data_IF_912033393448
#
_entry.id   IF_912033393448
#
_cell.length_a   1.000
_cell.length_b   1.000
_cell.length_c   1.000
_cell.angle_alpha   90.00
_cell.angle_beta   90.00
_cell.angle_gamma   90.00
#
_symmetry.space_group_name_H-M   'P 1'
#
loop_
_entity.id
_entity.type
_entity.pdbx_description
1 polymer ?
#
# COMPACT_ATOMS: atom_id res chain seq x y z
N UNK A 1 -3.27 -11.66 -5.74
CA UNK A 1 -2.96 -10.90 -4.14
C UNK A 1 -3.82 -12.41 -3.56
N UNK A 2 -3.18 -13.31 -3.74
CA UNK A 2 -3.47 -14.38 -2.90
C UNK A 2 -3.22 -14.67 -1.40
N UNK A 3 -2.44 -13.84 -1.09
CA UNK A 3 -1.50 -14.07 0.06
C UNK A 3 -1.90 -12.68 1.08
N UNK A 4 -2.58 -12.21 1.52
CA UNK A 4 -3.12 -10.76 2.33
C UNK A 4 -4.49 -10.93 2.63
N UNK A 5 -4.85 -11.44 3.84
CA UNK A 5 -6.16 -11.63 4.15
C UNK A 5 -6.75 -10.14 4.07
N UNK A 6 -8.03 -10.26 3.73
CA UNK A 6 -8.88 -8.97 3.43
C UNK A 6 -8.76 -8.02 2.48
N UNK A 7 -7.56 -8.89 1.62
CA UNK A 7 -6.79 -7.86 0.58
C UNK A 7 -7.81 -7.95 -0.75
N UNK A 8 -8.76 -6.72 -1.18
CA UNK A 8 -9.36 -6.50 -2.58
C UNK A 8 -8.86 -6.42 -3.67
N UNK A 9 -7.84 -4.83 -3.60
CA UNK A 9 -7.36 -4.20 -5.21
C UNK A 9 -6.25 -3.72 -4.63
N UNK A 10 -5.24 -4.02 -5.91
CA UNK A 10 -4.20 -3.31 -5.87
C UNK A 10 -4.21 -2.50 -7.09
N UNK A 11 -4.15 -0.88 -6.86
CA UNK A 11 -3.56 -0.16 -7.99
C UNK A 11 -2.45 0.60 -7.95
N UNK A 12 -2.15 1.05 -9.25
CA UNK A 12 -0.98 1.83 -8.97
C UNK A 12 -1.35 3.22 -9.62
N UNK A 13 -0.92 4.30 -9.26
CA UNK A 13 -1.77 5.69 -9.48
C UNK A 13 -0.35 6.70 -10.00
N UNK A 14 0.08 6.77 -11.22
CA UNK A 14 1.05 7.70 -11.94
C UNK A 14 1.10 9.08 -12.22
N UNK A 15 1.13 10.33 -11.52
CA UNK A 15 1.00 11.48 -11.62
C UNK A 15 2.37 12.29 -12.24
N UNK A 16 2.05 13.48 -12.52
CA UNK A 16 2.94 14.34 -13.06
C UNK A 16 4.04 14.48 -11.80
N UNK A 17 3.35 14.54 -10.53
CA UNK A 17 4.46 14.94 -8.98
C UNK A 17 5.18 13.57 -8.30
N UNK A 18 4.57 12.04 -8.40
CA UNK A 18 4.66 11.43 -7.60
C UNK A 18 4.11 10.21 -8.31
N UNK A 19 4.16 8.53 -7.41
CA UNK A 19 3.61 7.67 -7.60
C UNK A 19 2.80 7.21 -6.38
N UNK A 20 1.53 6.50 -6.77
CA UNK A 20 0.76 6.44 -5.59
C UNK A 20 0.08 4.70 -5.46
N UNK A 21 0.34 4.11 -4.39
CA UNK A 21 -0.25 2.81 -4.78
C UNK A 21 -1.13 2.37 -3.72
N UNK A 22 -2.37 2.11 -4.09
CA UNK A 22 -3.70 2.07 -3.59
C UNK A 22 -3.81 0.25 -3.31
N UNK A 23 -4.35 -0.04 -1.90
CA UNK A 23 -4.49 -1.33 -1.49
C UNK A 23 -5.94 -1.26 -0.95
N UNK A 24 -6.88 -1.53 -1.68
CA UNK A 24 -8.34 -1.80 -0.62
C UNK A 24 -8.25 -3.11 -0.30
N UNK A 25 -8.74 -3.14 1.13
CA UNK A 25 -8.96 -3.72 1.96
C UNK A 25 -10.48 -4.03 2.53
N UNK A 26 -11.36 -5.23 2.47
CA UNK A 26 -12.33 -5.78 3.25
C UNK A 26 -12.77 -4.81 4.26
N UNK A 27 -12.19 -4.26 5.52
CA UNK A 27 -12.56 -3.82 6.43
C UNK A 27 -10.73 -2.84 7.19
N UNK A 28 -11.01 -2.08 8.04
CA UNK A 28 -10.14 -1.58 8.60
C UNK A 28 -8.42 -2.30 9.50
N UNK A 29 -8.82 -3.08 9.77
CA UNK A 29 -8.26 -4.11 10.57
C UNK A 29 -7.26 -4.72 9.87
N UNK A 30 -7.59 -5.45 8.78
CA UNK A 30 -6.87 -5.61 7.79
C UNK A 30 -5.79 -4.85 6.75
N UNK A 31 -6.58 -4.08 6.89
CA UNK A 31 -5.54 -2.52 6.07
C UNK A 31 -4.37 -2.15 6.85
N UNK A 32 -4.61 -2.41 8.54
CA UNK A 32 -3.35 -1.65 8.86
C UNK A 32 -2.48 -3.39 9.78
N UNK A 33 -3.29 -4.59 9.81
CA UNK A 33 -2.25 -5.73 9.56
C UNK A 33 -1.42 -5.38 8.33
N UNK A 34 -1.94 -5.41 7.15
CA UNK A 34 -1.08 -5.20 6.17
C UNK A 34 0.37 -4.63 6.47
N UNK A 35 0.68 -3.24 6.71
CA UNK A 35 1.42 -2.41 7.05
C UNK A 35 2.58 -3.11 7.95
N UNK A 36 2.29 -4.11 9.09
CA UNK A 36 3.39 -4.91 9.55
C UNK A 36 3.82 -6.25 9.00
N UNK A 37 3.10 -6.90 7.21
CA UNK A 37 3.93 -7.37 6.67
C UNK A 37 4.74 -7.72 6.32
N UNK A 38 5.69 -8.71 5.92
CA UNK A 38 7.14 -8.59 5.63
C UNK A 38 6.69 -8.19 3.80
N UNK A 39 5.54 -8.79 3.16
CA UNK A 39 5.45 -8.28 2.22
C UNK A 39 5.20 -6.70 2.27
N UNK A 40 4.59 -5.89 2.70
CA UNK A 40 4.72 -4.24 3.01
C UNK A 40 6.11 -3.99 3.40
N UNK A 41 6.82 -4.30 4.57
CA UNK A 41 7.91 -3.84 4.92
C UNK A 41 9.20 -4.41 4.03
N UNK A 42 9.12 -4.91 3.33
CA UNK A 42 10.07 -5.75 2.89
C UNK A 42 10.49 -6.00 0.92
N UNK A 43 9.07 -6.17 0.92
CA UNK A 43 9.14 -6.12 -0.87
C UNK A 43 8.36 -4.69 -1.39
N UNK A 44 7.27 -3.77 -0.78
CA UNK A 44 6.62 -3.11 -1.55
C UNK A 44 7.51 -1.53 -0.91
N UNK A 45 8.23 -1.69 0.15
CA UNK A 45 8.87 -0.46 0.66
C UNK A 45 10.28 -1.15 -0.24
N UNK A 46 10.89 -1.61 -0.47
CA UNK A 46 11.92 -1.77 -0.95
C UNK A 46 12.14 -1.87 -2.38
N UNK A 47 10.77 -1.87 -3.16
CA UNK A 47 10.61 -2.29 -4.68
C UNK A 47 10.30 -0.73 -5.25
N UNK A 48 9.86 -0.14 -4.05
CA UNK A 48 9.51 1.58 -4.01
C UNK A 48 10.54 2.50 -4.28
N UNK A 49 11.18 2.21 -3.31
CA UNK A 49 12.45 3.04 -2.74
C UNK A 49 13.28 3.47 -3.84
N UNK A 50 13.75 3.06 -4.69
CA UNK A 50 14.30 3.88 -6.03
C UNK A 50 13.60 4.95 -7.03
N UNK A 51 12.38 4.76 -6.38
CA UNK A 51 11.19 5.97 -7.24
C UNK A 51 11.04 7.18 -6.07
N UNK A 52 11.49 6.66 -5.05
CA UNK A 52 11.24 7.69 -4.19
C UNK A 52 11.79 9.33 -4.36
N UNK A 53 11.13 10.23 -4.30
CA UNK A 53 11.78 11.70 -4.15
C UNK A 53 11.99 12.04 -3.10
N UNK A 54 11.17 11.79 -1.95
CA UNK A 54 10.88 12.03 -0.62
C UNK A 54 10.47 10.64 0.36
N UNK A 55 10.28 10.72 1.38
CA UNK A 55 9.71 9.80 2.41
C UNK A 55 8.28 9.31 1.65
N UNK A 56 7.93 8.13 1.81
CA UNK A 56 6.44 7.95 1.39
C UNK A 56 5.98 8.11 2.82
N UNK A 57 4.40 8.82 1.91
CA UNK A 57 3.47 9.07 3.25
C UNK A 57 2.41 8.09 2.99
N UNK A 58 2.25 7.33 4.03
CA UNK A 58 1.22 6.28 4.44
C UNK A 58 -0.19 6.94 4.96
N UNK A 59 -1.57 6.71 4.32
CA UNK A 59 -2.44 7.21 4.71
C UNK A 59 -3.28 6.02 4.69
N UNK A 60 -4.64 5.81 5.74
CA UNK A 60 -5.44 4.29 5.69
C UNK A 60 -6.79 5.61 5.73
N UNK A 61 -7.92 5.38 4.45
CA UNK A 61 -9.36 5.84 4.52
C UNK A 61 -10.39 4.67 4.80
N UNK A 62 -11.38 4.98 5.72
CA UNK A 62 -12.46 3.94 5.43
C UNK A 62 -13.11 4.62 4.55
N UNK A 63 -13.75 3.60 3.65
CA UNK A 63 -15.25 4.50 2.61
C UNK A 63 -16.18 4.40 3.62
N UNK A 64 -17.05 5.45 3.10
CA UNK A 64 -18.22 6.08 3.99
C UNK A 64 -19.56 5.32 3.11
#
# INVERSE_FOLDING_TARGET
>A
MTQIEGALTKDLLVRDEDVQVLHGFADLEAAQAYLETELFTKDVVTGLQPLWFKDPEIKIYSVA
#
